data_IF_954466446895
#
_entry.id   IF_954466446895
#
_cell.length_a   1.000
_cell.length_b   1.000
_cell.length_c   1.000
_cell.angle_alpha   90.00
_cell.angle_beta   90.00
_cell.angle_gamma   90.00
#
_symmetry.space_group_name_H-M   'P 1'
#
loop_
_entity.id
_entity.type
_entity.pdbx_description
1 polymer ?
#
# COMPACT_ATOMS: atom_id res chain seq x y z
N UNK A 1 -31.48 -10.27 -5.85
CA UNK A 1 -30.44 -11.10 -6.28
C UNK A 1 -29.27 -9.80 -7.02
N UNK A 2 -27.75 -10.20 -6.23
CA UNK A 2 -27.07 -9.51 -6.82
C UNK A 2 -26.42 -9.85 -7.61
N UNK A 3 -26.97 -11.34 -7.82
CA UNK A 3 -25.79 -12.34 -8.69
C UNK A 3 -25.79 -12.04 -10.22
N UNK A 4 -26.29 -10.94 -11.09
CA UNK A 4 -26.09 -10.73 -12.15
C UNK A 4 -25.33 -9.05 -12.45
N UNK A 5 -25.06 -9.43 -13.31
CA UNK A 5 -24.00 -7.83 -13.81
C UNK A 5 -25.43 -7.27 -14.35
N UNK A 6 -26.73 -6.88 -14.65
CA UNK A 6 -27.53 -6.62 -15.44
C UNK A 6 -28.05 -5.60 -14.48
N UNK A 7 -27.70 -5.31 -12.89
CA UNK A 7 -28.17 -4.59 -12.50
C UNK A 7 -29.39 -5.01 -11.86
N UNK A 8 -29.61 -6.11 -11.90
CA UNK A 8 -31.71 -6.06 -11.54
C UNK A 8 -31.78 -6.17 -9.48
N UNK A 9 -31.26 -6.80 -8.78
CA UNK A 9 -30.95 -6.78 -7.43
C UNK A 9 -31.38 -6.01 -6.85
N UNK A 10 -31.89 -5.45 -5.47
CA UNK A 10 -32.22 -4.76 -4.78
C UNK A 10 -30.79 -3.97 -4.10
N UNK A 11 -29.98 -4.67 -3.68
CA UNK A 11 -28.48 -3.93 -3.52
C UNK A 11 -27.87 -4.43 -4.51
N UNK A 12 -26.85 -3.18 -5.03
CA UNK A 12 -26.20 -2.98 -6.44
C UNK A 12 -25.09 -2.36 -6.14
N UNK A 13 -23.71 -2.90 -6.64
CA UNK A 13 -22.71 -1.85 -6.52
C UNK A 13 -22.25 -2.17 -8.02
N UNK A 14 -21.83 -0.85 -8.46
CA UNK A 14 -21.05 -0.46 -9.61
C UNK A 14 -20.25 0.48 -9.61
N UNK A 15 -19.17 0.53 -10.83
CA UNK A 15 -18.36 1.81 -11.34
C UNK A 15 -18.90 2.33 -12.04
N UNK A 16 -19.46 1.85 -13.29
CA UNK A 16 -20.33 2.90 -14.16
C UNK A 16 -21.30 3.59 -14.54
N UNK A 17 -21.91 4.27 -13.21
CA UNK A 17 -23.22 4.32 -13.34
C UNK A 17 -24.55 3.42 -12.83
N UNK A 18 -24.03 2.31 -12.97
CA UNK A 18 -25.17 1.19 -12.93
C UNK A 18 -25.23 0.86 -14.54
N UNK A 19 -24.55 0.91 -15.62
CA UNK A 19 -25.48 0.47 -16.65
C UNK A 19 -24.42 -1.51 -16.33
N UNK A 20 -23.49 -1.36 -15.98
CA UNK A 20 -23.46 -2.61 -15.55
C UNK A 20 -22.80 -3.08 -13.94
N UNK A 21 -23.07 -3.98 -13.06
CA UNK A 21 -23.22 -4.40 -12.15
C UNK A 21 -22.28 -5.56 -11.52
N UNK A 22 -21.17 -5.02 -10.17
CA UNK A 22 -20.48 -6.11 -9.95
C UNK A 22 -20.98 -6.91 -9.37
N UNK A 23 -20.82 -8.56 -10.11
CA UNK A 23 -21.18 -9.46 -9.29
C UNK A 23 -20.70 -9.83 -8.23
N UNK A 24 -21.74 -10.74 -7.27
CA UNK A 24 -21.58 -11.11 -5.77
C UNK A 24 -21.53 -12.60 -5.95
N UNK A 25 -20.67 -12.67 -5.13
CA UNK A 25 -20.28 -14.48 -5.06
C UNK A 25 -21.43 -15.09 -4.46
N UNK A 26 -22.28 -14.16 -3.71
CA UNK A 26 -23.47 -15.20 -2.91
C UNK A 26 -24.38 -13.81 -2.70
N UNK A 27 -25.65 -14.09 -2.14
CA UNK A 27 -26.38 -13.37 -1.59
C UNK A 27 -25.81 -12.34 -0.35
N UNK A 28 -26.07 -11.22 -0.08
CA UNK A 28 -26.39 -10.26 0.65
C UNK A 28 -26.11 -10.85 2.07
N UNK A 29 -25.38 -10.96 3.07
CA UNK A 29 -25.27 -11.46 4.49
C UNK A 29 -25.71 -10.53 5.39
N UNK A 30 -26.88 -10.37 6.36
CA UNK A 30 -27.09 -9.43 6.75
C UNK A 30 -27.03 -10.37 8.39
N UNK A 31 -26.75 -9.67 9.05
CA UNK A 31 -26.00 -9.26 10.91
C UNK A 31 -27.04 -10.33 11.40
N UNK A 32 -26.40 -10.93 12.39
CA UNK A 32 -27.56 -11.35 13.57
C UNK A 32 -28.77 -10.77 13.76
N UNK A 33 -28.25 -8.96 13.73
CA UNK A 33 -29.36 -8.57 14.22
C UNK A 33 -29.69 -7.59 13.04
N UNK A 34 -29.54 -8.08 11.84
CA UNK A 34 -29.81 -7.95 10.58
C UNK A 34 -30.03 -6.38 10.25
N UNK A 35 -29.28 -5.83 10.66
CA UNK A 35 -28.78 -4.32 10.75
C UNK A 35 -27.54 -3.88 9.54
N UNK A 36 -26.82 -4.95 9.48
CA UNK A 36 -25.96 -5.05 8.60
C UNK A 36 -25.52 -6.05 7.38
N UNK A 37 -25.59 -5.42 6.37
CA UNK A 37 -25.60 -6.42 4.95
C UNK A 37 -24.25 -6.76 4.36
N UNK A 38 -23.64 -7.33 4.04
CA UNK A 38 -22.41 -7.37 3.78
C UNK A 38 -22.63 -8.11 1.94
N UNK A 39 -21.76 -7.04 1.18
CA UNK A 39 -21.71 -7.37 0.04
C UNK A 39 -20.31 -8.37 -0.35
N UNK A 40 -20.04 -9.43 -1.29
CA UNK A 40 -19.12 -10.05 -1.44
C UNK A 40 -18.92 -10.23 -2.79
N UNK A 41 -18.23 -9.52 -3.73
CA UNK A 41 -17.70 -8.95 -4.76
C UNK A 41 -17.31 -10.80 -5.25
N UNK A 42 -17.57 -11.21 -6.62
CA UNK A 42 -17.08 -12.36 -7.12
C UNK A 42 -15.56 -12.61 -7.02
N UNK A 43 -15.09 -11.08 -7.52
CA UNK A 43 -13.58 -10.77 -8.05
C UNK A 43 -13.39 -9.42 -6.65
N UNK A 44 -11.94 -9.40 -7.01
CA UNK A 44 -11.31 -7.92 -6.48
C UNK A 44 -11.85 -7.32 -7.59
N UNK A 45 -12.43 -5.93 -6.89
CA UNK A 45 -12.59 -4.59 -7.44
C UNK A 45 -11.62 -4.11 -7.56
N UNK A 46 -11.70 -3.28 -8.95
CA UNK A 46 -10.19 -2.19 -9.46
C UNK A 46 -10.15 -1.56 -8.79
N UNK A 47 -8.90 -1.23 -8.47
CA UNK A 47 -7.75 -0.22 -7.91
C UNK A 47 -8.52 1.28 -8.26
N UNK A 48 -8.31 2.35 -7.52
CA UNK A 48 -8.73 3.49 -7.44
C UNK A 48 -9.79 3.90 -8.59
N UNK A 49 -10.72 3.23 -8.23
CA UNK A 49 -11.34 3.08 -8.89
C UNK A 49 -13.20 3.63 -7.75
N UNK A 50 -14.20 4.54 -8.36
CA UNK A 50 -15.05 4.97 -7.77
C UNK A 50 -15.95 4.22 -7.74
N UNK A 51 -16.84 3.44 -6.30
CA UNK A 51 -18.25 2.61 -6.57
C UNK A 51 -19.14 3.08 -6.16
N UNK A 52 -19.94 3.19 -7.17
CA UNK A 52 -21.63 3.64 -6.44
C UNK A 52 -22.32 2.30 -5.74
N UNK A 53 -23.14 2.55 -4.69
CA UNK A 53 -23.90 1.51 -4.06
C UNK A 53 -25.25 1.95 -4.16
N UNK A 54 -26.10 1.36 -4.65
CA UNK A 54 -27.64 1.73 -4.45
C UNK A 54 -28.33 0.62 -3.21
N UNK A 55 -29.23 0.78 -2.88
CA UNK A 55 -30.40 0.06 -2.42
C UNK A 55 -31.65 0.80 -2.60
N UNK A 56 -32.39 -0.58 -3.29
CA UNK A 56 -33.64 0.37 -4.06
C UNK A 56 -34.78 -0.03 -3.10
N UNK A 57 -35.51 0.92 -3.52
CA UNK A 57 -37.04 0.56 -2.54
C UNK A 57 -37.50 -0.58 -2.94
N UNK A 58 -36.89 -2.21 -3.81
CA UNK A 58 -37.35 -3.16 -4.00
C UNK A 58 -37.01 -4.23 -2.54
N UNK A 59 -36.01 -3.30 -1.53
CA UNK A 59 -35.48 -3.68 -0.44
C UNK A 59 -36.55 -4.10 0.39
N UNK A 60 -36.96 -5.30 1.24
CA UNK A 60 -37.86 -5.30 1.95
C UNK A 60 -37.55 -5.86 3.74
N UNK A 61 -38.15 -5.07 4.43
CA UNK A 61 -37.86 -5.38 5.93
C UNK A 61 -38.37 -7.45 5.96
N UNK A 62 -37.72 -7.89 6.99
CA UNK A 62 -38.66 -9.34 7.58
C UNK A 62 -39.88 -9.16 7.48
N UNK A 63 -40.75 -7.86 7.58
CA UNK A 63 -41.88 -7.96 7.86
C UNK A 63 -42.76 -7.48 6.37
N UNK A 64 -41.75 -7.66 5.06
CA UNK A 64 -42.28 -6.99 3.72
C UNK A 64 -42.20 -5.74 3.51
N UNK A 65 -42.03 -4.90 4.44
CA UNK A 65 -42.10 -3.77 4.24
C UNK A 65 -41.17 -2.98 3.10
N UNK A 66 -41.37 -2.29 2.52
CA UNK A 66 -40.49 -1.75 1.25
C UNK A 66 -39.93 -0.69 1.85
N UNK A 67 -38.67 -0.47 1.55
CA UNK A 67 -37.77 0.43 1.42
C UNK A 67 -38.38 1.77 1.21
N UNK A 68 -38.62 3.25 2.18
CA UNK A 68 -39.87 4.35 1.48
C UNK A 68 -38.84 4.77 0.40
N UNK A 69 -37.70 5.02 1.00
CA UNK A 69 -36.47 6.05 -0.17
C UNK A 69 -35.42 4.97 -0.59
N UNK A 70 -34.82 5.10 -2.07
CA UNK A 70 -33.61 4.84 -2.19
C UNK A 70 -32.39 5.62 -1.72
N UNK A 71 -31.51 4.30 -1.21
CA UNK A 71 -30.28 4.94 -0.73
C UNK A 71 -28.83 4.53 -1.12
N UNK A 72 -28.24 6.52 -1.87
CA UNK A 72 -27.32 5.56 -2.59
C UNK A 72 -25.79 6.30 -1.61
N UNK A 73 -24.93 5.58 -2.29
CA UNK A 73 -23.55 5.77 -1.66
C UNK A 73 -22.48 5.50 -2.17
N UNK A 74 -21.39 6.06 -1.61
CA UNK A 74 -20.10 5.44 -2.95
C UNK A 74 -18.57 5.53 -2.07
N UNK A 75 -17.82 4.93 -2.60
CA UNK A 75 -17.06 4.77 -2.07
C UNK A 75 -15.74 4.60 -3.25
N UNK A 76 -14.26 4.94 -2.83
CA UNK A 76 -13.11 5.26 -3.74
C UNK A 76 -11.91 3.48 -3.32
N UNK A 77 -11.99 3.03 -3.94
CA UNK A 77 -10.86 1.94 -3.74
C UNK A 77 -9.70 2.16 -3.60
N UNK A 78 -8.77 1.98 -2.93
CA UNK A 78 -7.16 2.46 -2.45
C UNK A 78 -6.63 2.72 -3.70
N UNK A 79 -5.42 3.17 -3.97
CA UNK A 79 -4.55 3.45 -5.47
C UNK A 79 -4.05 2.24 -5.27
N UNK A 80 -4.25 1.55 -6.46
CA UNK A 80 -3.43 -0.19 -6.60
C UNK A 80 -2.01 0.10 -6.15
N UNK A 81 -1.61 -1.07 -5.34
CA UNK A 81 -0.29 -0.99 -4.56
C UNK A 81 0.91 -0.61 -6.19
N UNK A 82 1.42 0.43 -6.07
CA UNK A 82 2.23 0.66 -7.11
C UNK A 82 3.04 -0.53 -7.37
N UNK A 83 2.52 -1.56 -8.78
CA UNK A 83 3.18 -2.57 -8.92
C UNK A 83 4.37 -1.94 -9.96
N UNK A 84 5.51 -1.56 -9.20
CA UNK A 84 6.95 -1.49 -9.64
C UNK A 84 6.87 -3.02 -10.16
N UNK A 85 6.30 -3.38 -10.85
CA UNK A 85 6.41 -4.80 -11.64
C UNK A 85 7.91 -5.33 -12.49
N UNK A 86 8.47 -5.67 -11.09
CA UNK A 86 9.81 -5.66 -12.01
C UNK A 86 10.83 -4.82 -11.54
N UNK A 87 10.47 -3.79 -10.69
CA UNK A 87 11.34 -3.31 -10.10
C UNK A 87 12.29 -3.75 -8.84
N UNK A 88 13.69 -3.49 -9.18
CA UNK A 88 14.43 -4.63 -8.06
C UNK A 88 15.80 -3.08 -7.80
N UNK A 89 16.25 -2.95 -6.53
CA UNK A 89 16.92 -2.15 -5.67
C UNK A 89 18.10 -2.79 -5.65
N UNK A 90 18.81 -2.72 -6.01
CA UNK A 90 20.81 -3.17 -4.85
C UNK A 90 21.04 -2.42 -4.53
N UNK A 91 21.82 -2.08 -3.56
CA UNK A 91 23.42 -1.31 -2.75
C UNK A 91 24.35 -2.07 -2.42
N UNK A 92 25.08 -1.46 -1.82
CA UNK A 92 26.44 -1.94 -1.99
C UNK A 92 27.42 -0.69 -1.24
N UNK A 93 29.12 -1.20 -1.50
CA UNK A 93 30.49 -0.28 -1.02
C UNK A 93 30.05 0.99 -1.51
N UNK A 94 30.57 2.04 -0.70
CA UNK A 94 30.94 3.36 -1.87
C UNK A 94 29.91 3.73 -2.17
N UNK A 95 28.52 3.65 -1.47
CA UNK A 95 27.75 4.35 -1.61
C UNK A 95 26.43 3.65 -3.37
N UNK A 96 27.09 2.71 -3.65
CA UNK A 96 26.43 2.48 -4.70
C UNK A 96 24.82 2.12 -4.55
N UNK A 97 24.21 2.24 -5.71
CA UNK A 97 22.85 1.82 -5.94
C UNK A 97 22.55 1.49 -7.62
N UNK A 98 21.75 0.59 -7.48
CA UNK A 98 21.63 0.20 -8.66
C UNK A 98 20.29 -0.11 -8.72
N UNK A 99 19.19 -0.13 -10.31
CA UNK A 99 18.33 -0.35 -10.36
C UNK A 99 17.88 -0.98 -11.54
N UNK A 100 17.37 -2.36 -11.61
CA UNK A 100 16.91 -2.87 -12.69
C UNK A 100 14.67 -2.41 -12.57
N UNK A 101 14.72 -2.17 -13.87
CA UNK A 101 13.06 -2.45 -14.14
C UNK A 101 12.64 -3.86 -15.27
N UNK A 102 13.53 -4.54 -15.09
CA UNK A 102 13.37 -6.01 -16.62
C UNK A 102 13.84 -7.00 -15.17
N UNK A 103 12.79 -7.14 -14.37
CA UNK A 103 12.93 -8.43 -13.42
C UNK A 103 14.24 -8.96 -12.69
N UNK A 104 15.53 -7.61 -12.67
CA UNK A 104 17.07 -8.12 -12.75
C UNK A 104 17.83 -8.43 -13.87
N UNK A 105 17.31 -8.26 -15.23
CA UNK A 105 17.93 -8.88 -15.75
C UNK A 105 19.31 -8.45 -16.53
N UNK A 106 18.98 -6.44 -16.20
CA UNK A 106 19.97 -5.64 -16.59
C UNK A 106 20.13 -4.19 -14.96
N UNK A 107 21.15 -4.11 -14.57
CA UNK A 107 21.03 -3.12 -13.62
C UNK A 107 21.68 -1.77 -14.41
N UNK A 108 21.02 -0.78 -13.88
CA UNK A 108 21.68 0.68 -14.53
C UNK A 108 21.67 1.33 -12.64
N UNK A 109 22.71 2.10 -12.72
CA UNK A 109 23.42 2.88 -11.51
C UNK A 109 22.22 3.91 -11.35
N UNK A 110 21.57 4.59 -10.20
CA UNK A 110 21.10 5.45 -10.03
C UNK A 110 21.63 6.54 -8.95
N UNK A 111 21.40 7.70 -9.34
CA UNK A 111 21.99 8.83 -8.51
C UNK A 111 21.20 9.34 -7.10
N UNK A 112 22.83 8.66 -6.59
CA UNK A 112 22.74 8.74 -4.68
C UNK A 112 23.16 9.92 -4.46
N UNK A 113 23.44 11.27 -5.02
CA UNK A 113 24.50 12.18 -4.64
C UNK A 113 24.91 12.02 -4.13
N UNK A 114 25.95 11.65 -3.32
CA UNK A 114 26.95 11.09 -2.39
C UNK A 114 28.38 11.88 -2.37
N UNK A 115 28.67 12.59 -1.81
CA UNK A 115 29.94 13.32 -1.78
C UNK A 115 30.96 12.05 -0.36
N UNK A 116 30.73 11.10 -0.08
CA UNK A 116 30.81 10.29 0.79
C UNK A 116 30.72 8.65 1.22
N UNK A 117 31.74 8.08 1.07
CA UNK A 117 31.75 6.78 0.73
C UNK A 117 31.70 5.70 1.57
N UNK A 118 30.39 6.23 2.46
CA UNK A 118 29.61 5.31 3.46
C UNK A 118 29.11 4.12 2.94
N UNK A 119 29.01 2.80 3.17
CA UNK A 119 28.40 1.90 2.45
C UNK A 119 26.95 1.78 3.07
N UNK A 120 26.31 1.23 1.60
CA UNK A 120 24.84 0.47 2.29
C UNK A 120 24.90 -0.98 2.60
N UNK A 121 23.99 -1.28 3.48
CA UNK A 121 23.72 -2.23 3.94
C UNK A 121 23.04 -3.18 4.00
N UNK A 122 21.63 -2.31 4.13
CA UNK A 122 20.55 -3.10 3.42
C UNK A 122 19.51 -2.02 2.44
N UNK A 123 18.17 -2.44 1.64
CA UNK A 123 17.26 -1.74 1.02
C UNK A 123 16.07 -2.54 1.02
N UNK A 124 14.97 -1.69 1.32
CA UNK A 124 13.82 -2.49 1.35
C UNK A 124 13.04 -1.22 0.89
N UNK A 125 11.59 -1.83 0.08
CA UNK A 125 10.39 -1.18 -0.38
C UNK A 125 9.32 -1.26 0.59
N UNK A 126 8.58 -0.10 0.60
CA UNK A 126 7.35 0.47 1.37
C UNK A 126 6.57 1.54 1.32
N UNK A 127 5.36 1.46 1.04
CA UNK A 127 4.52 2.93 0.95
C UNK A 127 4.76 3.53 -0.40
N UNK A 128 5.24 3.30 -1.44
CA UNK A 128 6.20 3.80 -2.82
C UNK A 128 7.60 4.47 -2.27
N UNK A 129 7.91 3.94 -1.45
CA UNK A 129 9.25 4.47 -0.74
C UNK A 129 10.51 3.42 -0.78
N UNK A 130 11.07 3.45 -1.63
CA UNK A 130 12.31 2.91 -1.28
C UNK A 130 13.63 3.50 -0.09
N UNK A 131 14.12 2.66 0.72
CA UNK A 131 15.07 2.89 2.18
C UNK A 131 16.01 2.37 1.82
N UNK A 132 17.02 2.67 2.23
CA UNK A 132 18.34 2.32 2.18
C UNK A 132 19.07 2.78 3.49
N UNK A 133 19.70 1.84 4.41
CA UNK A 133 20.54 2.28 5.48
C UNK A 133 22.32 1.47 5.35
N UNK A 134 23.01 2.17 6.33
CA UNK A 134 24.55 1.44 6.27
C UNK A 134 24.78 1.88 7.13
N UNK A 135 26.49 1.81 6.73
CA UNK A 135 27.08 2.57 8.09
C UNK A 135 27.15 3.93 8.59
N UNK A 136 27.83 4.39 9.81
CA UNK A 136 27.75 5.59 10.29
C UNK A 136 26.56 6.05 10.06
N UNK A 137 25.15 5.42 10.25
CA UNK A 137 24.10 5.62 10.36
C UNK A 137 23.66 6.26 9.19
N UNK A 138 24.32 5.82 7.81
CA UNK A 138 23.98 6.27 6.68
C UNK A 138 22.06 5.97 6.50
N UNK A 139 21.26 7.12 5.96
CA UNK A 139 19.96 6.68 5.97
C UNK A 139 19.84 7.42 4.45
N UNK A 140 19.11 7.01 3.60
CA UNK A 140 18.52 7.83 2.11
C UNK A 140 17.04 6.97 2.16
N UNK A 141 16.14 7.95 1.25
CA UNK A 141 15.39 7.45 0.62
C UNK A 141 14.63 8.29 -0.67
N UNK A 142 14.03 6.82 -1.73
CA UNK A 142 13.50 7.68 -2.47
C UNK A 142 12.15 7.42 -2.92
N UNK A 143 11.67 8.38 -3.54
CA UNK A 143 10.11 8.22 -3.69
C UNK A 143 9.60 8.46 -4.99
N UNK A 144 10.78 8.15 -6.07
CA UNK A 144 10.81 8.19 -7.82
C UNK A 144 10.96 7.12 -7.63
N UNK A 145 10.63 5.93 -7.24
CA UNK A 145 10.86 4.58 -7.83
C UNK A 145 12.73 4.66 -8.11
N UNK A 146 13.18 4.82 -7.06
CA UNK A 146 14.65 4.51 -7.55
C UNK A 146 15.39 5.51 -7.64
N UNK A 147 15.04 6.77 -8.93
CA UNK A 147 16.02 7.37 -9.46
C UNK A 147 16.49 8.09 -8.92
N UNK A 148 16.19 8.86 -7.81
CA UNK A 148 16.71 9.88 -7.21
C UNK A 148 16.73 8.93 -5.17
N UNK A 149 18.25 9.38 -4.33
CA UNK A 149 18.03 9.51 -3.48
C UNK A 149 18.32 10.42 -2.58
N UNK A 150 17.54 10.91 -1.53
CA UNK A 150 17.71 12.00 -0.31
C UNK A 150 18.11 11.73 1.22
N UNK A 151 18.62 12.42 1.33
CA UNK A 151 18.63 12.15 3.09
C UNK A 151 17.70 12.03 3.83
N UNK A 152 17.80 10.71 4.70
CA UNK A 152 16.76 11.03 5.60
C UNK A 152 17.59 11.18 7.39
N UNK A 153 16.95 11.79 7.88
CA UNK A 153 17.46 12.06 8.97
C UNK A 153 16.83 10.77 10.25
N UNK A 154 18.65 10.36 9.90
CA UNK A 154 18.80 9.23 11.07
C UNK A 154 19.21 9.93 13.07
N UNK A 155 18.69 11.06 13.11
CA UNK A 155 19.04 11.37 14.27
C UNK A 155 20.25 11.62 14.82
N UNK A 156 20.92 11.93 15.55
CA UNK A 156 22.77 11.84 16.01
C UNK A 156 23.06 11.26 16.70
N UNK A 157 23.33 10.19 15.47
CA UNK A 157 23.79 8.68 15.60
C UNK A 157 24.96 8.06 14.63
N UNK A 158 26.04 7.49 14.54
CA UNK A 158 27.04 7.09 14.14
C UNK A 158 26.78 5.69 13.94
N UNK A 159 26.00 5.04 14.32
CA UNK A 159 25.82 3.75 14.83
C UNK A 159 25.65 2.82 13.05
N UNK A 160 26.26 1.98 13.05
CA UNK A 160 25.85 1.04 11.68
C UNK A 160 24.68 0.12 11.90
N UNK A 161 23.61 0.77 10.53
CA UNK A 161 22.60 -0.35 10.70
C UNK A 161 22.99 -1.18 9.43
N UNK A 162 22.90 -2.94 9.92
CA UNK A 162 22.84 -3.63 8.97
C UNK A 162 21.79 -4.49 8.52
N UNK A 163 20.36 -4.13 9.17
CA UNK A 163 19.75 -4.94 8.64
C UNK A 163 18.10 -3.48 8.51
N UNK A 164 17.21 -4.07 7.32
CA UNK A 164 15.92 -2.95 7.32
C UNK A 164 14.55 -3.79 6.85
N UNK A 165 13.26 -3.73 7.33
CA UNK A 165 12.50 -4.27 7.04
C UNK A 165 11.72 -3.18 7.05
N UNK A 166 10.33 -3.74 6.16
CA UNK A 166 8.87 -2.91 6.20
C UNK A 166 7.76 -3.77 6.54
N UNK A 167 6.71 -3.00 7.64
CA UNK A 167 5.69 -3.54 7.93
C UNK A 167 4.73 -2.77 8.62
N UNK A 168 3.42 -2.90 8.59
CA UNK A 168 2.19 -2.34 8.81
C UNK A 168 3.09 -0.83 8.95
N UNK A 169 2.97 -0.38 7.92
CA UNK A 169 3.16 0.99 7.71
C UNK A 169 4.71 1.80 8.26
N UNK A 170 5.54 1.05 8.91
CA UNK A 170 6.59 1.28 9.19
C UNK A 170 7.69 0.49 8.81
N UNK A 171 8.54 1.20 8.53
CA UNK A 171 10.15 0.95 8.68
C UNK A 171 10.91 0.22 10.10
N UNK A 172 11.82 -0.57 9.88
CA UNK A 172 12.45 -0.74 11.57
C UNK A 172 13.74 -1.26 11.08
N UNK A 173 14.77 -0.42 11.24
CA UNK A 173 16.03 -0.96 10.90
C UNK A 173 16.68 -0.94 12.28
N UNK A 174 17.78 -2.34 12.08
CA UNK A 174 19.03 -3.00 13.06
C UNK A 174 20.37 -2.92 12.72
N UNK A 175 20.84 -2.81 14.04
CA UNK A 175 22.30 -2.51 13.69
C UNK A 175 23.80 -2.36 14.68
N UNK A 176 24.25 -2.21 14.83
CA UNK A 176 25.47 -2.70 15.64
C UNK A 176 25.04 -2.08 17.20
N UNK A 177 25.29 -3.05 18.24
CA UNK A 177 25.21 -2.65 19.48
C UNK A 177 23.78 -3.05 20.16
N UNK A 178 22.87 -3.77 19.42
CA UNK A 178 21.16 -3.87 19.58
C UNK A 178 20.62 -2.64 19.67
N UNK A 179 21.40 -1.86 18.36
CA UNK A 179 20.39 -0.27 18.33
C UNK A 179 19.40 -0.63 17.05
N UNK A 180 18.13 -0.29 17.52
CA UNK A 180 16.83 -0.18 16.99
C UNK A 180 16.67 1.03 16.39
N UNK A 181 16.48 1.07 14.82
CA UNK A 181 15.37 2.67 14.56
C UNK A 181 14.25 2.37 13.63
N UNK A 182 13.53 3.15 14.03
CA UNK A 182 12.07 2.63 13.53
C UNK A 182 11.54 4.36 12.50
N UNK A 183 10.89 4.42 11.64
CA UNK A 183 9.94 5.11 10.87
C UNK A 183 8.90 4.76 10.52
N UNK A 184 7.93 5.90 10.88
CA UNK A 184 6.41 5.71 10.27
C UNK A 184 6.23 6.88 9.83
N UNK A 185 7.11 7.82 9.06
CA UNK A 185 7.27 8.66 8.42
C UNK A 185 7.44 8.21 6.66
N UNK A 186 7.28 7.08 6.09
CA UNK A 186 7.37 6.80 5.11
C UNK A 186 9.78 7.10 4.41
N UNK A 187 9.96 6.70 5.87
CA UNK A 187 11.55 6.74 6.32
C UNK A 187 12.03 8.15 5.88
N UNK A 188 11.21 9.21 6.00
CA UNK A 188 12.22 10.22 6.18
C UNK A 188 12.88 11.06 7.85
N UNK A 189 12.27 10.36 8.85
CA UNK A 189 13.57 10.24 9.96
C UNK A 189 13.30 8.85 10.79
N UNK A 190 14.47 8.55 11.14
CA UNK A 190 14.55 7.39 11.87
C UNK A 190 15.06 7.38 13.43
N UNK A 191 14.29 7.88 14.29
CA UNK A 191 14.63 7.80 15.89
C UNK A 191 15.19 6.66 16.34
N UNK A 192 15.82 6.46 17.30
CA UNK A 192 15.83 5.21 18.03
C UNK A 192 15.29 4.89 18.81
N UNK A 193 14.79 3.50 18.56
CA UNK A 193 14.00 3.21 19.81
C UNK A 193 14.42 2.55 20.66
N UNK A 194 13.93 2.84 22.07
CA UNK A 194 14.62 2.56 23.74
C UNK A 194 14.69 0.92 23.97
N UNK A 195 14.91 0.00 23.85
CA UNK A 195 14.79 -1.12 24.42
C UNK A 195 14.29 -1.54 25.77
#
# INVERSE_FOLDING_TARGET
STSDTNCAGSMRLSADNFSTCVQMSAEPAASSVKQIFTLNPSDNLSYDTTYNIKVTTAAKSILGNALSTQYDSSFITSLAPSSVSGLFMAVGNDGETLRSDDNGSSWVSTNCQFTNSNDFNAVTFGNNTYVGVGNSGLSRRSTDTGANFSTANTGSGSNHLYGLTFGNNTFVGVGASGHIRRSTDDGASFPSVSS
#
